data_IF_414019728498
#
_entry.id   IF_414019728498
#
_cell.length_a   1.000
_cell.length_b   1.000
_cell.length_c   1.000
_cell.angle_alpha   90.00
_cell.angle_beta   90.00
_cell.angle_gamma   90.00
#
_symmetry.space_group_name_H-M   'P 1'
#
loop_
_entity.id
_entity.type
_entity.pdbx_description
1 polymer ?
#
# COMPACT_ATOMS: atom_id res chain seq x y z
N UNK A 1 -5.02 -18.07 21.36
CA UNK A 1 -4.51 -18.85 20.20
C UNK A 1 -4.33 -18.13 18.75
N UNK A 2 -3.50 -17.38 18.43
CA UNK A 2 -3.26 -16.62 17.37
C UNK A 2 -1.98 -16.44 16.80
N UNK A 3 -1.60 -17.22 15.58
CA UNK A 3 -0.40 -16.71 14.52
C UNK A 3 -0.69 -17.42 12.90
N UNK A 4 -1.35 -16.75 12.30
CA UNK A 4 -1.30 -17.22 11.17
C UNK A 4 -1.08 -16.04 10.31
N UNK A 5 -0.15 -15.66 9.83
CA UNK A 5 0.38 -14.57 8.60
C UNK A 5 0.42 -15.40 7.42
N UNK A 6 -0.02 -15.58 6.32
CA UNK A 6 -0.09 -16.64 5.27
C UNK A 6 1.26 -15.97 4.63
N UNK A 7 2.74 -16.42 5.27
CA UNK A 7 3.99 -16.74 4.85
C UNK A 7 4.50 -16.62 3.66
N UNK A 8 4.07 -17.59 2.58
CA UNK A 8 4.22 -18.22 1.66
C UNK A 8 5.12 -17.42 0.58
N UNK A 9 5.18 -15.88 0.51
CA UNK A 9 6.27 -15.59 -0.26
C UNK A 9 6.55 -13.88 -0.08
N UNK A 10 6.82 -13.86 1.62
CA UNK A 10 7.65 -12.38 2.19
C UNK A 10 9.01 -12.92 1.61
N UNK A 11 9.74 -11.49 1.72
CA UNK A 11 11.65 -12.28 1.01
C UNK A 11 11.70 -12.24 2.43
N UNK A 12 12.76 -12.65 3.05
CA UNK A 12 13.55 -12.34 4.16
C UNK A 12 14.40 -11.63 4.79
N UNK A 13 14.36 -10.16 3.49
CA UNK A 13 14.84 -8.91 3.84
C UNK A 13 13.59 -8.10 4.42
N UNK A 14 12.30 -7.90 4.00
CA UNK A 14 11.51 -7.26 4.19
C UNK A 14 10.95 -6.68 5.43
N UNK A 15 11.00 -5.26 5.37
CA UNK A 15 10.79 -4.40 6.88
C UNK A 15 9.36 -3.94 7.25
N UNK A 16 9.50 -4.38 8.13
CA UNK A 16 7.76 -4.08 8.70
C UNK A 16 8.08 -3.48 9.81
N UNK A 17 6.93 -2.41 9.87
CA UNK A 17 6.98 -1.57 10.93
C UNK A 17 5.53 -1.78 11.54
N UNK A 18 4.78 -1.15 12.68
CA UNK A 18 3.84 -0.33 13.00
C UNK A 18 3.78 0.56 13.40
N UNK A 19 2.84 1.06 12.94
CA UNK A 19 2.29 2.47 12.66
C UNK A 19 0.87 3.02 13.66
N UNK A 20 0.63 4.14 13.90
CA UNK A 20 -0.42 4.82 13.94
C UNK A 20 -1.26 5.58 13.05
N UNK A 21 -2.03 4.19 12.39
CA UNK A 21 -2.95 5.04 11.59
C UNK A 21 -3.88 6.69 11.62
N UNK A 22 -3.51 7.50 10.14
CA UNK A 22 -3.94 8.45 10.59
C UNK A 22 -5.71 8.59 9.84
N UNK A 23 -6.12 9.61 9.70
CA UNK A 23 -7.71 9.26 8.80
C UNK A 23 -7.47 9.29 7.66
N UNK A 24 -8.23 8.27 7.25
CA UNK A 24 -8.83 7.95 6.24
C UNK A 24 -8.08 6.45 5.68
N UNK A 25 -7.04 5.99 6.83
CA UNK A 25 -6.42 4.92 5.49
C UNK A 25 -7.50 3.95 5.16
N UNK A 26 -6.77 3.06 4.61
CA UNK A 26 -7.31 2.29 3.97
C UNK A 26 -6.05 0.80 3.32
N UNK A 27 -6.47 -0.52 3.48
CA UNK A 27 -5.42 -1.03 3.19
C UNK A 27 -4.82 -0.88 1.41
N UNK A 28 -3.99 -1.15 1.10
CA UNK A 28 -2.89 -0.73 0.05
C UNK A 28 -2.77 0.70 -0.33
N UNK A 29 -2.89 1.62 0.89
CA UNK A 29 -2.58 2.96 0.67
C UNK A 29 -0.94 3.30 1.24
N UNK A 30 -0.61 4.14 0.96
CA UNK A 30 1.11 4.50 0.95
C UNK A 30 1.02 5.56 1.86
N UNK A 31 1.85 5.50 2.71
CA UNK A 31 2.09 6.56 4.46
C UNK A 31 3.32 6.25 4.27
N UNK A 32 4.25 7.62 4.63
CA UNK A 32 5.19 8.23 4.91
C UNK A 32 5.47 8.05 6.33
N UNK A 33 6.43 6.91 6.73
CA UNK A 33 6.70 6.80 8.24
C UNK A 33 7.11 8.10 8.73
N UNK A 34 7.05 8.94 9.80
CA UNK A 34 6.99 9.42 10.80
C UNK A 34 8.49 9.00 11.47
N UNK A 35 8.58 9.81 12.99
CA UNK A 35 9.22 9.51 13.79
C UNK A 35 8.74 8.26 14.76
N UNK A 36 9.71 7.43 15.23
CA UNK A 36 9.11 6.47 16.44
C UNK A 36 9.01 7.00 17.44
N UNK A 37 7.55 7.03 18.23
CA UNK A 37 7.06 7.06 19.61
C UNK A 37 7.66 6.18 20.45
N UNK A 38 7.36 6.46 21.53
CA UNK A 38 7.74 5.96 22.83
C UNK A 38 7.38 4.60 22.98
N UNK A 39 6.23 4.05 22.63
CA UNK A 39 5.72 2.79 22.13
C UNK A 39 6.95 2.03 21.38
N UNK A 40 7.31 2.05 20.47
CA UNK A 40 8.59 1.63 19.68
C UNK A 40 6.96 1.85 18.25
N UNK A 41 6.04 2.07 18.10
CA UNK A 41 4.90 2.29 16.90
C UNK A 41 5.79 3.73 16.12
N UNK A 42 5.51 3.97 14.83
CA UNK A 42 5.82 4.95 14.02
C UNK A 42 4.24 5.91 13.98
N UNK A 43 4.66 7.53 14.00
CA UNK A 43 3.80 8.01 13.05
C UNK A 43 3.70 7.98 11.64
N UNK A 44 2.31 8.29 11.41
CA UNK A 44 2.64 7.96 10.04
C UNK A 44 1.19 8.94 9.35
N UNK A 45 1.95 9.34 8.25
CA UNK A 45 1.36 10.43 7.53
C UNK A 45 1.25 10.13 5.55
N UNK A 46 0.00 10.85 5.36
CA UNK A 46 0.31 11.32 3.58
C UNK A 46 1.84 11.31 2.82
N UNK A 47 2.25 10.94 2.32
CA UNK A 47 3.09 11.10 1.38
C UNK A 47 3.07 13.03 1.30
N UNK A 48 4.16 14.17 1.42
CA UNK A 48 4.19 15.20 1.50
C UNK A 48 4.28 15.30 0.09
N UNK A 49 5.06 14.50 -0.37
CA UNK A 49 5.22 14.96 -1.96
C UNK A 49 5.48 13.36 -2.82
N UNK A 50 5.95 13.50 -3.72
CA UNK A 50 6.17 12.29 -5.06
C UNK A 50 7.73 11.88 -5.18
N UNK A 51 8.41 12.58 -3.84
CA UNK A 51 9.73 12.55 -3.92
C UNK A 51 9.67 11.66 -2.46
N UNK A 52 8.89 11.46 -1.36
CA UNK A 52 8.81 11.31 -0.45
C UNK A 52 9.68 9.80 0.21
N UNK A 53 10.58 10.57 1.09
CA UNK A 53 11.41 8.78 0.95
C UNK A 53 10.65 8.37 2.76
N UNK A 54 11.23 7.21 2.77
CA UNK A 54 10.73 5.68 3.91
C UNK A 54 9.17 5.71 3.26
N UNK A 55 8.43 5.46 2.48
CA UNK A 55 6.83 5.53 1.97
C UNK A 55 7.26 4.07 1.98
N UNK A 56 6.02 3.55 3.02
CA UNK A 56 5.45 2.26 3.04
C UNK A 56 4.14 1.95 2.34
N UNK A 57 4.05 0.73 2.30
CA UNK A 57 2.34 0.39 2.24
C UNK A 57 1.76 -0.48 3.37
N UNK A 58 0.74 0.14 3.43
CA UNK A 58 -0.84 -0.60 4.50
C UNK A 58 -1.12 -1.54 4.44
N UNK A 59 -0.13 -3.00 5.21
CA UNK A 59 -0.61 -4.29 4.98
C UNK A 59 -1.42 -5.20 5.99
N UNK A 60 -1.88 -3.51 6.79
CA UNK A 60 -3.09 -4.11 8.19
C UNK A 60 -4.35 -5.25 7.63
N UNK A 61 -3.95 -6.10 8.41
CA UNK A 61 -4.94 -7.59 8.20
C UNK A 61 -6.18 -7.66 9.91
N UNK A 62 -6.78 -6.52 9.82
CA UNK A 62 -7.59 -7.00 11.44
C UNK A 62 -9.22 -7.73 10.15
N UNK A 63 -8.74 -9.03 10.75
CA UNK A 63 -9.15 -10.37 10.15
C UNK A 63 -9.82 -10.54 11.25
N UNK A 64 -11.55 -10.22 11.57
CA UNK A 64 -12.09 -10.44 12.91
C UNK A 64 -12.83 -11.92 12.19
N UNK A 65 -12.36 -12.89 12.58
CA UNK A 65 -12.76 -14.46 12.47
C UNK A 65 -14.22 -14.79 12.23
N UNK A 66 -15.50 -13.36 12.54
CA UNK A 66 -16.59 -14.12 12.83
C UNK A 66 -17.66 -13.91 10.81
N UNK A 67 -16.66 -13.48 10.20
CA UNK A 67 -17.26 -12.92 9.09
C UNK A 67 -16.53 -13.59 7.97
N UNK A 68 -16.20 -14.20 7.22
CA UNK A 68 -15.92 -14.37 5.81
C UNK A 68 -16.19 -12.81 4.93
N UNK A 69 -15.71 -11.64 5.39
CA UNK A 69 -15.57 -10.17 4.72
C UNK A 69 -14.24 -10.10 3.68
N UNK A 70 -15.14 -9.78 2.06
CA UNK A 70 -13.49 -9.44 0.83
C UNK A 70 -12.90 -8.31 1.53
N UNK A 71 -11.81 -8.70 1.49
CA UNK A 71 -10.58 -7.55 1.46
C UNK A 71 -11.02 -5.89 1.02
N UNK A 72 -12.54 -5.43 0.60
CA UNK A 72 -12.34 -4.36 -0.11
C UNK A 72 -12.97 -3.34 1.08
N UNK A 73 -13.13 -3.67 2.58
CA UNK A 73 -14.32 -2.90 3.12
C UNK A 73 -13.94 -2.45 5.05
N UNK A 74 -12.62 -2.37 4.83
CA UNK A 74 -11.94 -2.05 6.30
C UNK A 74 -11.48 -0.47 6.24
N UNK A 75 -12.28 0.41 6.41
CA UNK A 75 -11.48 1.78 7.33
C UNK A 75 -11.19 1.70 8.09
N UNK A 76 -9.87 1.76 7.99
CA UNK A 76 -9.05 1.54 9.00
C UNK A 76 -9.44 2.92 10.15
N UNK A 77 -9.93 2.81 11.02
CA UNK A 77 -10.22 3.46 12.36
C UNK A 77 -8.93 4.54 12.56
N UNK A 78 -9.04 5.67 12.47
CA UNK A 78 -8.15 6.91 13.00
C UNK A 78 -6.93 6.32 14.50
N UNK A 79 -5.92 5.97 14.62
CA UNK A 79 -5.05 6.13 16.10
C UNK A 79 -5.12 4.57 15.91
N UNK A 80 -5.99 3.57 15.01
CA UNK A 80 -5.61 2.11 15.58
C UNK A 80 -3.64 1.70 15.13
N UNK A 81 -3.26 1.04 15.49
CA UNK A 81 -2.00 0.52 15.05
C UNK A 81 -2.57 -0.59 14.04
N UNK A 82 -1.58 -0.51 13.23
CA UNK A 82 -1.64 -1.24 11.94
C UNK A 82 -0.23 -1.54 11.31
N UNK A 83 0.00 -2.93 10.67
CA UNK A 83 0.89 -2.94 10.18
C UNK A 83 1.59 -2.48 8.90
N UNK A 84 2.59 -2.34 8.41
CA UNK A 84 3.16 -1.48 7.18
C UNK A 84 4.13 -2.33 6.49
N UNK A 85 4.56 -2.25 5.58
CA UNK A 85 5.43 -2.69 5.28
C UNK A 85 6.36 -1.84 3.94
N UNK A 86 8.03 -1.77 3.95
CA UNK A 86 8.61 -1.18 3.05
C UNK A 86 8.84 -1.87 1.82
N UNK A 87 8.60 -1.09 0.55
CA UNK A 87 8.10 -1.95 -0.59
C UNK A 87 9.98 -2.24 -0.97
N UNK A 88 10.09 -3.22 -1.72
CA UNK A 88 11.27 -3.64 -2.30
C UNK A 88 11.11 -3.92 -3.71
N UNK A 89 12.41 -3.78 -4.47
CA UNK A 89 12.10 -3.51 -5.52
C UNK A 89 11.85 -5.30 -6.52
N UNK A 90 11.16 -5.71 -7.22
CA UNK A 90 10.58 -6.57 -7.58
C UNK A 90 9.69 -7.33 -6.92
N UNK A 91 9.16 -6.62 -5.91
CA UNK A 91 8.10 -6.90 -4.64
C UNK A 91 6.67 -6.94 -6.17
N UNK A 92 5.90 -7.77 -6.12
CA UNK A 92 4.35 -8.00 -6.91
C UNK A 92 3.49 -8.01 -5.57
N UNK A 93 2.37 -7.16 -5.96
CA UNK A 93 1.68 -6.94 -5.08
C UNK A 93 -0.21 -6.84 -6.10
N UNK A 94 -1.32 -7.11 -5.33
CA UNK A 94 -2.54 -7.17 -6.11
C UNK A 94 -3.02 -6.10 -5.08
N UNK A 95 -4.28 -5.52 -5.45
CA UNK A 95 -4.49 -4.46 -5.16
C UNK A 95 -6.46 -3.91 -6.07
N UNK A 96 -7.42 -3.61 -5.33
CA UNK A 96 -8.45 -3.12 -6.29
C UNK A 96 -7.88 -1.75 -6.85
N UNK A 97 -8.69 -1.47 -8.30
CA UNK A 97 -8.06 -0.24 -8.64
C UNK A 97 -8.85 0.63 -8.33
N UNK A 98 -9.67 0.65 -7.37
CA UNK A 98 -10.18 1.74 -6.91
C UNK A 98 -9.67 2.78 -5.58
N UNK A 99 -8.23 1.93 -5.12
CA UNK A 99 -7.55 2.03 -4.37
C UNK A 99 -6.64 3.28 -4.56
N UNK A 100 -6.94 3.28 -5.76
CA UNK A 100 -5.61 4.21 -6.30
C UNK A 100 -6.38 5.35 -7.32
N UNK A 101 -5.92 6.19 -7.67
CA UNK A 101 -6.57 7.88 -8.41
C UNK A 101 -6.08 7.38 -9.95
N UNK A 102 -6.52 7.88 -10.64
CA UNK A 102 -6.64 7.36 -12.21
C UNK A 102 -6.47 9.04 -13.17
N UNK A 103 -5.43 9.43 -13.74
CA UNK A 103 -5.53 10.16 -14.74
C UNK A 103 -5.33 9.41 -16.14
N UNK A 104 -4.93 8.43 -16.22
CA UNK A 104 -5.18 7.22 -17.23
C UNK A 104 -5.89 6.39 -16.85
N UNK A 105 -6.64 5.47 -17.43
CA UNK A 105 -6.79 4.35 -17.63
C UNK A 105 -6.44 3.12 -17.06
N UNK A 106 -6.27 2.64 -15.85
CA UNK A 106 -5.79 0.89 -15.86
C UNK A 106 -5.42 -0.20 -16.60
N UNK A 107 -4.01 -0.03 -16.94
CA UNK A 107 -4.36 -0.60 -18.14
C UNK A 107 -2.62 -1.66 -18.02
N UNK A 108 -2.34 -2.78 -18.35
CA UNK A 108 -1.04 -3.12 -18.55
C UNK A 108 0.32 -1.98 -18.88
N UNK A 109 1.49 -2.23 -18.66
CA UNK A 109 2.12 -0.77 -18.65
C UNK A 109 2.24 0.28 -18.10
N UNK A 110 1.18 0.63 -17.41
CA UNK A 110 1.12 1.90 -17.03
C UNK A 110 1.63 1.77 -15.88
N UNK A 111 2.02 2.78 -14.79
CA UNK A 111 2.68 3.06 -13.68
C UNK A 111 2.14 3.47 -12.50
N UNK A 112 1.86 3.26 -11.43
CA UNK A 112 0.99 3.91 -10.37
C UNK A 112 2.95 4.66 -9.42
N UNK A 113 2.59 5.71 -9.30
CA UNK A 113 3.70 6.53 -8.27
C UNK A 113 2.88 6.97 -6.93
N UNK A 114 3.56 7.66 -6.13
CA UNK A 114 2.50 7.87 -4.85
C UNK A 114 2.31 9.46 -5.19
N UNK A 115 1.08 9.81 -4.98
CA UNK A 115 0.32 11.00 -4.61
C UNK A 115 0.73 12.00 -3.78
N UNK A 116 0.75 13.21 -4.30
CA UNK A 116 1.54 14.33 -2.85
C UNK A 116 -0.15 14.34 -2.37
N UNK A 117 0.31 14.55 -1.08
CA UNK A 117 -0.75 14.95 -0.27
C UNK A 117 -1.69 13.66 0.00
N UNK A 118 -1.49 12.97 -0.35
CA UNK A 118 -2.45 11.32 -0.57
C UNK A 118 -2.39 10.57 0.18
N UNK A 119 -3.07 9.51 0.15
CA UNK A 119 -2.62 8.14 0.90
C UNK A 119 -2.79 7.28 -0.56
N UNK A 120 -3.12 7.63 -1.57
CA UNK A 120 -3.51 6.69 -2.50
C UNK A 120 -2.45 7.06 -3.43
N UNK A 121 -2.50 5.77 -4.26
CA UNK A 121 -0.99 5.94 -5.86
C UNK A 121 -1.52 6.66 -6.86
N UNK A 122 -1.40 7.28 -7.81
CA UNK A 122 -1.93 7.58 -8.98
C UNK A 122 -1.27 6.92 -10.11
N UNK A 123 -2.28 6.33 -10.93
CA UNK A 123 -2.46 5.95 -12.38
C UNK A 123 -1.37 6.55 -13.31
N UNK A 124 -0.52 6.71 -14.00
CA UNK A 124 0.28 7.47 -14.47
C UNK A 124 0.67 6.33 -16.54
N UNK A 125 0.53 7.56 -17.38
CA UNK A 125 1.43 6.89 -18.44
C UNK A 125 2.88 7.22 -18.86
N UNK A 126 3.29 7.43 -17.98
CA UNK A 126 4.77 7.85 -17.88
C UNK A 126 5.35 8.25 -16.85
N UNK A 127 6.88 8.16 -15.93
CA UNK A 127 7.40 8.65 -15.15
C UNK A 127 8.37 9.88 -15.30
N UNK A 128 8.27 10.61 -14.52
CA UNK A 128 9.88 11.61 -14.17
C UNK A 128 11.11 11.47 -13.79
N UNK A 129 11.46 10.09 -13.19
CA UNK A 129 12.44 9.39 -13.12
C UNK A 129 12.55 10.13 -11.61
N UNK A 130 12.01 10.98 -11.18
CA UNK A 130 12.50 11.77 -10.03
C UNK A 130 11.48 10.90 -8.34
N UNK A 131 10.75 9.84 -9.16
CA UNK A 131 9.71 9.74 -7.84
C UNK A 131 10.41 8.98 -7.43
N UNK A 132 10.20 8.98 -5.60
CA UNK A 132 10.45 8.03 -4.72
C UNK A 132 10.16 6.68 -4.87
N UNK A 133 8.76 6.16 -5.71
CA UNK A 133 8.05 4.70 -5.13
C UNK A 133 7.53 4.49 -6.82
N UNK A 134 7.70 3.45 -7.02
CA UNK A 134 7.32 3.27 -8.80
C UNK A 134 7.00 1.92 -8.51
N UNK A 135 5.41 1.38 -9.08
CA UNK A 135 5.45 0.28 -9.64
C UNK A 135 4.79 0.39 -11.04
N UNK A 136 4.95 -0.50 -11.99
CA UNK A 136 4.49 -0.88 -13.18
C UNK A 136 3.56 -2.07 -13.07
N UNK A 137 2.38 -1.79 -13.86
CA UNK A 137 0.74 -2.58 -13.46
C UNK A 137 1.59 -3.69 -14.72
N UNK A 138 1.56 -5.03 -14.18
CA UNK A 138 1.79 -6.10 -14.78
C UNK A 138 0.34 -6.80 -15.36
N UNK A 139 -0.61 -6.94 -14.82
CA UNK A 139 -1.87 -6.81 -15.24
C UNK A 139 -3.31 -6.78 -14.67
N UNK A 140 -4.15 -6.18 -15.16
CA UNK A 140 -5.49 -6.00 -14.33
C UNK A 140 -6.22 -7.14 -14.49
N UNK A 141 -6.96 -7.38 -13.94
CA UNK A 141 -8.10 -8.65 -13.44
C UNK A 141 -8.92 -8.65 -12.51
N UNK A 142 -9.78 -9.59 -12.92
CA UNK A 142 -11.49 -9.15 -12.07
C UNK A 142 -10.84 -10.15 -10.93
N UNK A 143 -11.15 -10.24 -9.80
CA UNK A 143 -11.31 -11.26 -8.77
C UNK A 143 -12.56 -10.76 -7.91
N UNK A 144 -13.35 -11.84 -7.99
CA UNK A 144 -15.08 -11.81 -7.22
C UNK A 144 -15.55 -10.74 -7.64
N UNK A 145 -15.46 -10.40 -8.93
CA UNK A 145 -16.59 -9.18 -9.23
C UNK A 145 -16.28 -7.47 -8.84
N UNK A 146 -14.68 -7.59 -8.58
CA UNK A 146 -14.18 -6.18 -8.18
C UNK A 146 -12.70 -6.66 -9.19
N UNK A 147 -12.36 -5.44 -9.92
CA UNK A 147 -11.29 -4.93 -10.57
C UNK A 147 -9.73 -5.07 -9.61
N UNK A 148 -8.70 -5.92 -10.04
CA UNK A 148 -7.93 -5.45 -9.21
C UNK A 148 -6.71 -5.50 -10.39
N UNK A 149 -5.38 -4.92 -10.14
CA UNK A 149 -3.95 -4.72 -10.16
C UNK A 149 -3.48 -5.24 -9.45
N UNK A 150 -2.56 -6.36 -10.75
CA UNK A 150 -1.43 -6.93 -10.25
C UNK A 150 -0.10 -5.55 -10.44
N UNK A 151 0.64 -5.40 -9.76
CA UNK A 151 1.52 -4.58 -9.54
C UNK A 151 3.16 -4.74 -8.92
N UNK A 152 4.12 -4.25 -9.85
CA UNK A 152 5.38 -4.57 -9.53
C UNK A 152 5.76 -3.34 -9.10
N UNK A 153 6.41 -3.53 -7.87
CA UNK A 153 7.54 -2.54 -7.56
C UNK A 153 8.71 -2.43 -8.82
N UNK A 154 9.15 -1.39 -9.50
CA UNK A 154 10.73 -1.14 -10.03
C UNK A 154 11.41 -0.02 -9.57
N UNK A 155 10.87 0.65 -8.64
CA UNK A 155 11.94 2.06 -7.74
C UNK A 155 11.68 2.37 -6.08
N UNK A 156 12.62 2.40 -5.52
CA UNK A 156 12.62 3.27 -4.08
C UNK A 156 13.50 3.59 -3.99
#
# INVERSE_FOLDING_TARGET
>A
MANLMILSKVKATAHYADCVAPAGVTNGNFVALGAQNADKTYACAAPAATTSKGVNIVCDIPISYEVEKLENDFTIATGAIIRTRTPEIGDVECYPVANFTATVAAAKGKFIIIDADALKGEIVSSIAGTESLVYIIDEVFTKAGVSMLKMRCINV
#
